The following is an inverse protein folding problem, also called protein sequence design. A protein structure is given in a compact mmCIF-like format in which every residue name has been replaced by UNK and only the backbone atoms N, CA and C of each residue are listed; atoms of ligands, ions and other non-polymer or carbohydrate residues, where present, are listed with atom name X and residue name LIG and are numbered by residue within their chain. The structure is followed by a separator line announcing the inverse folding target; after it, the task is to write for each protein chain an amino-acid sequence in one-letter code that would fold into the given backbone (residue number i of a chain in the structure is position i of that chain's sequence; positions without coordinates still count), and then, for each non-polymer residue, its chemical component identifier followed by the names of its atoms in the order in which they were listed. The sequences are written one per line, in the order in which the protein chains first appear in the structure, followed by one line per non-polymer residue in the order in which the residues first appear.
data_IF_451488932217
#
_entry.id   IF_451488932217
#
_cell.length_a   1.000
_cell.length_b   1.000
_cell.length_c   1.000
_cell.angle_alpha   90.00
_cell.angle_beta   90.00
_cell.angle_gamma   90.00
#
_symmetry.space_group_name_H-M   'P 1'
#
loop_
_entity.id
_entity.type
_entity.pdbx_description
1 polymer ?
#
# COMPACT_ATOMS: atom_id res chain seq x y z
N UNK A 1 37.16 -60.17 -2.62
CA UNK A 1 36.20 -60.91 -2.97
C UNK A 1 34.86 -60.14 -2.49
N UNK A 2 34.41 -59.20 -3.41
CA UNK A 2 33.34 -59.27 -3.74
C UNK A 2 31.92 -59.10 -2.63
N UNK A 3 31.04 -58.11 -2.60
CA UNK A 3 30.18 -57.66 -3.82
C UNK A 3 29.77 -56.00 -3.86
N UNK A 4 29.68 -55.81 -4.86
CA UNK A 4 29.12 -54.72 -5.08
C UNK A 4 27.20 -54.68 -5.98
N UNK A 5 26.13 -54.17 -5.13
CA UNK A 5 24.83 -53.79 -5.62
C UNK A 5 24.05 -52.82 -4.86
N UNK A 6 24.23 -52.23 -5.52
CA UNK A 6 23.52 -51.36 -7.39
C UNK A 6 22.32 -51.38 -6.94
N UNK A 7 21.52 -50.62 -6.48
CA UNK A 7 19.82 -50.30 -6.09
C UNK A 7 19.90 -48.42 -6.31
N UNK A 8 19.43 -48.29 -7.71
CA UNK A 8 19.24 -47.24 -7.76
C UNK A 8 17.55 -47.47 -7.80
N UNK A 9 16.74 -46.70 -7.10
CA UNK A 9 15.44 -46.08 -7.15
C UNK A 9 15.42 -44.46 -7.56
N UNK A 10 14.71 -44.89 -8.75
CA UNK A 10 13.78 -43.33 -9.72
C UNK A 10 12.56 -43.71 -9.03
N UNK A 11 12.38 -42.89 -8.34
CA UNK A 11 10.98 -42.17 -8.18
C UNK A 11 10.52 -40.50 -8.54
N UNK A 12 9.95 -40.58 -9.45
CA UNK A 12 8.50 -40.12 -9.72
C UNK A 12 8.36 -39.00 -8.61
N UNK A 13 8.74 -37.80 -9.30
CA UNK A 13 7.46 -36.54 -8.95
C UNK A 13 6.32 -37.00 -8.00
N UNK A 14 6.30 -36.25 -6.95
CA UNK A 14 5.04 -35.64 -6.67
C UNK A 14 5.03 -34.08 -5.97
N UNK A 15 4.91 -33.02 -7.20
CA UNK A 15 4.21 -31.49 -6.87
C UNK A 15 2.89 -31.57 -6.02
N UNK A 16 2.71 -31.91 -4.68
CA UNK A 16 2.03 -31.43 -3.92
C UNK A 16 1.38 -29.79 -4.48
N UNK A 17 0.20 -29.82 -5.13
CA UNK A 17 -0.10 -28.34 -5.33
C UNK A 17 -0.61 -28.51 -3.90
N UNK A 18 -0.11 -26.90 -3.36
CA UNK A 18 -0.62 -26.86 -1.92
C UNK A 18 -1.74 -26.27 -2.47
N UNK A 19 -3.14 -26.37 -1.99
CA UNK A 19 -4.81 -26.17 -2.35
C UNK A 19 -4.72 -25.01 -0.77
N UNK A 20 -4.62 -23.88 -1.26
CA UNK A 20 -4.35 -22.67 0.03
C UNK A 20 -6.14 -23.16 0.47
N UNK A 21 -6.38 -23.48 1.55
CA UNK A 21 -7.72 -23.66 1.68
C UNK A 21 -8.16 -22.32 2.04
N UNK A 22 -9.51 -21.97 2.20
CA UNK A 22 -9.99 -20.81 2.32
C UNK A 22 -9.83 -19.98 3.82
N UNK A 23 -9.11 -19.37 4.37
CA UNK A 23 -9.28 -18.65 5.68
C UNK A 23 -10.75 -18.60 6.34
N UNK A 24 -10.64 -18.97 7.60
CA UNK A 24 -11.88 -19.47 8.16
C UNK A 24 -12.28 -17.96 8.76
N UNK A 25 -13.50 -17.40 8.91
CA UNK A 25 -13.76 -16.15 9.63
C UNK A 25 -12.75 -15.98 11.11
N UNK A 26 -11.93 -15.20 11.08
CA UNK A 26 -11.84 -14.98 12.07
C UNK A 26 -12.05 -14.26 13.47
N UNK A 27 -12.35 -15.10 14.69
CA UNK A 27 -12.54 -13.55 16.07
C UNK A 27 -11.70 -12.98 16.54
N UNK A 28 -11.79 -11.71 16.30
CA UNK A 28 -10.39 -10.94 17.26
C UNK A 28 -12.08 -10.55 18.24
N UNK A 29 -10.66 -10.67 19.39
CA UNK A 29 -11.70 -9.79 20.88
C UNK A 29 -10.82 -8.75 21.41
N UNK A 30 -11.29 -7.52 21.60
CA UNK A 30 -11.18 -6.52 22.14
C UNK A 30 -10.99 -6.50 23.43
N UNK A 31 -9.98 -6.31 24.46
CA UNK A 31 -9.65 -6.59 26.20
C UNK A 31 -9.56 -5.08 26.38
N UNK A 32 -10.30 -4.48 27.11
CA UNK A 32 -10.20 -3.29 27.99
C UNK A 32 -9.97 -3.63 29.57
N UNK A 33 -8.40 -3.30 29.54
CA UNK A 33 -8.16 -3.47 31.07
C UNK A 33 -8.75 -2.45 32.52
N UNK A 34 -8.64 -2.59 33.43
CA UNK A 34 -9.21 -1.86 34.53
C UNK A 34 -8.34 -0.17 34.42
N UNK A 35 -7.60 -0.36 34.02
CA UNK A 35 -6.31 1.15 33.14
C UNK A 35 -6.79 2.11 32.53
N UNK A 36 -7.65 1.12 31.57
CA UNK A 36 -8.34 1.37 30.36
C UNK A 36 -7.53 0.84 29.41
N UNK A 37 -6.15 0.55 29.51
CA UNK A 37 -5.20 -0.22 27.58
C UNK A 37 -6.09 -1.31 27.19
N UNK A 38 -6.27 -0.96 26.06
CA UNK A 38 -6.97 -2.02 24.82
C UNK A 38 -5.93 -2.85 24.60
N UNK A 39 -6.36 -3.85 24.60
CA UNK A 39 -5.56 -5.34 23.50
C UNK A 39 -6.08 -5.88 22.54
N UNK A 40 -5.83 -6.32 21.26
CA UNK A 40 -6.68 -6.74 20.28
C UNK A 40 -5.78 -8.47 20.54
N UNK A 41 -6.42 -9.35 20.32
CA UNK A 41 -6.07 -10.65 20.68
C UNK A 41 -7.14 -11.78 19.63
N UNK A 42 -6.32 -13.36 19.72
CA UNK A 42 -7.40 -13.72 18.88
C UNK A 42 -7.72 -14.85 20.03
N UNK A 43 -7.39 -14.62 21.29
CA UNK A 43 -7.78 -15.60 22.36
C UNK A 43 -8.96 -14.82 23.19
N UNK A 44 -9.67 -15.39 24.00
CA UNK A 44 -10.33 -14.58 25.10
C UNK A 44 -9.76 -14.30 26.07
N UNK A 45 -10.40 -12.41 26.54
CA UNK A 45 -9.55 -11.99 26.99
C UNK A 45 -9.52 -12.50 28.76
N UNK A 46 -8.51 -12.28 29.34
CA UNK A 46 -8.17 -12.64 30.98
C UNK A 46 -9.28 -12.06 31.86
N UNK A 47 -9.32 -12.80 33.40
CA UNK A 47 -10.07 -11.73 34.07
C UNK A 47 -9.85 -10.40 34.59
N UNK A 48 -11.04 -9.66 34.93
CA UNK A 48 -10.98 -8.58 34.88
C UNK A 48 -10.77 -7.32 33.89
N UNK A 49 -10.67 -7.92 32.45
CA UNK A 49 -11.00 -7.16 31.24
C UNK A 49 -12.23 -7.13 30.94
N UNK A 50 -12.71 -6.10 29.91
CA UNK A 50 -14.18 -5.85 29.59
C UNK A 50 -13.91 -6.44 28.13
N UNK A 51 -14.68 -7.19 27.64
CA UNK A 51 -14.51 -7.90 26.29
C UNK A 51 -15.35 -7.63 25.33
N UNK A 52 -15.16 -7.51 24.13
CA UNK A 52 -16.05 -7.05 22.85
C UNK A 52 -15.54 -7.95 21.99
N UNK A 53 -16.55 -8.82 21.28
CA UNK A 53 -15.89 -9.55 20.27
C UNK A 53 -16.61 -9.24 19.47
N UNK A 54 -15.59 -9.31 17.95
CA UNK A 54 -16.03 -9.16 16.20
C UNK A 54 -15.27 -10.28 15.49
N UNK A 55 -16.29 -10.80 14.99
CA UNK A 55 -15.85 -11.54 13.48
C UNK A 55 -15.45 -10.40 12.74
N UNK A 56 -14.35 -11.05 12.11
CA UNK A 56 -13.49 -9.98 10.79
C UNK A 56 -13.62 -11.14 9.56
N UNK A 57 -14.17 -10.86 8.19
CA UNK A 57 -14.83 -11.39 7.36
C UNK A 57 -13.48 -12.03 6.69
N UNK A 58 -13.35 -13.29 6.30
CA UNK A 58 -11.88 -13.71 5.63
C UNK A 58 -11.59 -13.37 4.65
N UNK A 59 -9.94 -13.09 4.24
CA UNK A 59 -9.34 -12.08 3.05
C UNK A 59 -9.87 -13.02 2.13
N UNK A 60 -10.59 -12.70 0.96
CA UNK A 60 -10.63 -13.19 -0.08
C UNK A 60 -10.21 -12.97 -1.02
N UNK A 61 -9.02 -13.22 -1.47
CA UNK A 61 -8.42 -12.57 -2.87
C UNK A 61 -9.48 -12.60 -3.98
N UNK A 62 -9.48 -12.00 -4.91
CA UNK A 62 -10.32 -11.53 -5.78
C UNK A 62 -10.27 -12.19 -6.91
N UNK A 63 -10.46 -13.32 -7.61
CA UNK A 63 -10.42 -14.03 -8.85
C UNK A 63 -10.28 -12.83 -9.74
N UNK A 64 -9.35 -12.79 -10.37
CA UNK A 64 -9.16 -11.56 -12.02
C UNK A 64 -9.72 -12.22 -12.97
N UNK A 65 -11.18 -11.42 -13.03
CA UNK A 65 -12.25 -11.18 -14.07
C UNK A 65 -12.04 -11.30 -15.23
N UNK A 66 -12.58 -13.12 -15.87
CA UNK A 66 -12.31 -13.18 -17.24
C UNK A 66 -13.16 -12.27 -18.39
N UNK A 67 -12.40 -11.80 -19.20
CA UNK A 67 -13.32 -11.14 -20.07
C UNK A 67 -14.78 -11.68 -20.65
N UNK A 68 -15.67 -11.70 -20.49
CA UNK A 68 -17.08 -12.03 -21.30
C UNK A 68 -16.89 -11.35 -22.73
N UNK A 69 -17.34 -12.52 -23.29
CA UNK A 69 -17.28 -11.85 -24.79
C UNK A 69 -18.65 -11.49 -24.92
N UNK A 70 -18.81 -10.48 -25.45
CA UNK A 70 -19.77 -9.51 -25.46
C UNK A 70 -20.64 -10.28 -26.85
N UNK A 71 -21.72 -10.80 -26.15
CA UNK A 71 -22.86 -10.67 -27.11
C UNK A 71 -23.54 -9.47 -28.02
N UNK A 72 -23.26 -9.34 -29.44
CA UNK A 72 -23.88 -8.15 -30.23
C UNK A 72 -25.63 -7.78 -29.39
N UNK A 73 -25.63 -6.87 -29.22
CA UNK A 73 -26.81 -6.37 -29.05
C UNK A 73 -27.93 -6.21 -29.72
N UNK A 74 -29.38 -6.77 -29.88
CA UNK A 74 -30.11 -6.40 -30.51
C UNK A 74 -31.11 -4.84 -30.33
N UNK A 75 -31.29 -4.75 -31.50
CA UNK A 75 -31.88 -3.20 -31.70
C UNK A 75 -33.30 -2.61 -31.11
N UNK A 76 -33.42 -2.37 -30.23
CA UNK A 76 -35.46 -1.81 -29.91
C UNK A 76 -35.55 -0.63 -30.39
N UNK A 77 -36.60 -0.53 -30.56
CA UNK A 77 -37.24 0.54 -31.84
C UNK A 77 -37.42 1.59 -30.82
N UNK A 78 -36.98 3.11 -31.20
CA UNK A 78 -36.96 4.21 -30.33
C UNK A 78 -38.37 4.87 -29.52
N UNK A 79 -38.05 5.44 -28.50
CA UNK A 79 -39.10 6.20 -27.84
C UNK A 79 -39.21 7.12 -27.99
N UNK A 80 -40.04 8.33 -28.00
CA UNK A 80 -39.80 9.59 -28.12
C UNK A 80 -39.38 10.39 -27.17
N UNK A 81 -38.49 11.14 -27.50
CA UNK A 81 -37.80 12.65 -27.25
C UNK A 81 -38.46 13.56 -26.43
N UNK A 82 -38.03 13.71 -25.59
CA UNK A 82 -37.98 14.81 -24.34
C UNK A 82 -37.06 16.11 -24.82
N UNK A 83 -37.47 17.63 -25.02
CA UNK A 83 -36.74 18.34 -25.77
C UNK A 83 -36.18 18.69 -24.44
N UNK A 84 -34.96 18.63 -23.63
CA UNK A 84 -33.97 19.34 -22.86
C UNK A 84 -33.21 19.87 -23.82
N UNK A 85 -33.59 21.55 -23.67
CA UNK A 85 -32.80 22.56 -23.88
C UNK A 85 -31.34 22.32 -23.55
N UNK A 86 -30.61 22.38 -24.20
CA UNK A 86 -28.96 22.14 -24.20
C UNK A 86 -28.57 23.18 -23.60
N UNK A 87 -28.10 23.17 -22.26
CA UNK A 87 -27.08 23.82 -22.04
C UNK A 87 -25.30 23.66 -22.72
N UNK A 88 -25.52 23.83 -23.29
CA UNK A 88 -23.79 23.90 -24.18
C UNK A 88 -22.82 23.39 -23.62
N UNK A 89 -22.25 22.45 -23.52
CA UNK A 89 -20.97 21.42 -22.70
C UNK A 89 -20.09 22.67 -22.86
N UNK A 90 -19.20 23.20 -21.77
CA UNK A 90 -18.19 23.36 -21.64
C UNK A 90 -17.35 22.04 -22.60
N UNK A 91 -16.23 22.65 -23.45
CA UNK A 91 -15.58 21.58 -23.90
C UNK A 91 -14.70 20.62 -22.90
N UNK A 92 -15.13 19.51 -23.04
CA UNK A 92 -14.02 18.57 -22.16
C UNK A 92 -13.06 18.89 -22.37
N UNK A 93 -12.12 18.99 -21.04
CA UNK A 93 -10.75 19.17 -21.39
C UNK A 93 -10.18 17.77 -21.30
N UNK A 94 -9.38 17.25 -21.96
CA UNK A 94 -9.20 16.12 -21.94
C UNK A 94 -7.94 15.97 -20.31
N UNK A 95 -8.53 14.48 -19.69
CA UNK A 95 -7.71 14.61 -18.69
C UNK A 95 -6.24 14.51 -18.87
N UNK A 96 -4.94 15.03 -18.52
CA UNK A 96 -3.58 14.81 -18.57
C UNK A 96 -4.03 13.73 -17.17
N UNK A 97 -2.85 12.49 -17.61
CA UNK A 97 -2.37 11.72 -16.37
C UNK A 97 -1.43 12.47 -15.52
N UNK A 98 -1.93 12.49 -13.70
CA UNK A 98 -1.30 13.23 -12.93
C UNK A 98 0.29 12.63 -12.91
N UNK A 99 1.38 14.02 -12.97
CA UNK A 99 2.59 13.36 -13.13
C UNK A 99 3.05 12.07 -11.87
N UNK A 100 3.62 11.00 -12.15
CA UNK A 100 3.98 10.03 -11.24
C UNK A 100 4.81 10.22 -10.41
N UNK A 101 4.12 9.96 -9.25
CA UNK A 101 4.92 10.06 -8.04
C UNK A 101 5.01 8.92 -7.09
N UNK A 102 6.67 8.74 -6.68
CA UNK A 102 6.62 7.06 -6.27
C UNK A 102 6.68 7.53 -4.77
N UNK A 103 6.25 6.23 -3.84
CA UNK A 103 5.93 6.07 -2.62
C UNK A 103 7.26 5.18 -2.36
N UNK A 104 8.24 5.85 -1.76
CA UNK A 104 9.27 5.09 -0.74
C UNK A 104 8.91 4.53 0.43
N UNK A 105 9.55 3.02 0.38
CA UNK A 105 8.98 2.88 1.82
C UNK A 105 10.49 2.63 2.55
N UNK A 106 10.69 2.68 3.85
CA UNK A 106 12.17 2.69 4.65
C UNK A 106 11.95 1.03 5.08
N UNK A 107 12.89 0.89 5.56
CA UNK A 107 13.05 -0.47 6.47
C UNK A 107 12.56 -0.64 7.81
N UNK A 108 11.68 0.31 7.96
CA UNK A 108 10.64 0.63 9.12
C UNK A 108 9.05 0.45 8.99
N UNK A 109 9.13 0.63 7.72
CA UNK A 109 7.69 0.85 7.06
C UNK A 109 7.19 1.69 7.02
N UNK A 110 8.00 3.21 7.31
CA UNK A 110 7.70 4.30 6.97
C UNK A 110 7.33 4.71 5.69
N UNK A 111 6.71 4.96 4.92
CA UNK A 111 6.32 5.64 3.36
C UNK A 111 6.56 7.22 3.59
N UNK A 112 7.16 7.57 2.44
CA UNK A 112 7.08 9.48 1.64
C UNK A 112 6.88 9.01 0.25
N UNK A 113 6.25 10.36 0.11
CA UNK A 113 6.37 10.87 -1.49
C UNK A 113 7.13 10.99 -2.02
N UNK A 114 7.99 11.28 -3.20
CA UNK A 114 8.83 11.49 -3.79
C UNK A 114 8.63 12.00 -5.38
N UNK A 115 8.90 13.16 -6.05
CA UNK A 115 8.36 13.48 -7.26
C UNK A 115 9.71 13.05 -8.21
N UNK A 116 10.41 12.17 -8.14
CA UNK A 116 11.12 11.65 -8.39
C UNK A 116 11.45 9.70 -7.59
N UNK A 117 12.10 9.25 -9.29
CA UNK A 117 12.75 7.99 -8.05
C UNK A 117 14.08 8.34 -7.36
N UNK A 118 13.61 8.20 -5.67
CA UNK A 118 15.04 8.83 -4.93
C UNK A 118 14.66 8.15 -3.73
N UNK A 119 15.25 6.47 -4.23
CA UNK A 119 15.88 5.86 -2.98
C UNK A 119 16.98 6.12 -2.16
N UNK A 120 16.75 6.64 -1.00
CA UNK A 120 17.30 7.43 0.19
C UNK A 120 18.73 6.34 0.45
N UNK A 121 19.34 6.19 0.55
CA UNK A 121 20.39 5.05 0.83
C UNK A 121 20.55 5.39 1.97
N UNK A 122 20.76 4.45 3.35
CA UNK A 122 21.37 4.72 4.66
C UNK A 122 21.97 3.76 4.84
N UNK A 123 23.29 4.03 5.42
CA UNK A 123 24.16 3.03 6.05
C UNK A 123 23.66 3.14 7.58
N UNK A 124 23.44 1.86 7.77
CA UNK A 124 22.45 1.52 9.42
C UNK A 124 24.00 0.28 9.73
N UNK A 125 23.96 0.63 11.14
CA UNK A 125 25.04 -0.51 12.00
C UNK A 125 24.16 -1.26 11.82
N UNK A 126 25.59 -2.80 11.23
CA UNK A 126 25.15 -4.10 11.52
C UNK A 126 24.89 -4.52 12.79
N UNK A 127 24.99 -3.98 13.93
CA UNK A 127 24.43 -4.17 15.14
C UNK A 127 22.73 -3.66 15.38
N UNK A 128 22.65 -3.01 15.12
CA UNK A 128 20.76 -2.93 14.65
C UNK A 128 20.51 -3.81 13.65
N UNK A 129 20.87 -4.30 12.67
CA UNK A 129 20.79 -5.53 12.03
C UNK A 129 20.76 -7.36 12.65
N UNK A 130 20.88 -6.76 14.28
CA UNK A 130 20.99 -8.33 14.61
C UNK A 130 22.07 -9.18 14.59
N UNK A 131 23.48 -8.04 13.80
CA UNK A 131 24.33 -8.95 13.95
C UNK A 131 26.02 -8.94 14.92
N UNK A 132 26.09 -9.76 15.93
CA UNK A 132 26.56 -9.98 16.76
C UNK A 132 28.23 -9.56 16.44
N UNK A 133 28.38 -8.39 16.72
CA UNK A 133 29.85 -7.94 16.61
C UNK A 133 30.63 -7.58 18.46
N UNK A 134 30.39 -8.46 18.97
CA UNK A 134 30.94 -8.65 20.55
C UNK A 134 32.36 -9.47 20.75
N UNK A 135 33.13 -10.10 19.27
CA UNK A 135 34.15 -10.83 19.28
C UNK A 135 34.68 -10.00 17.98
N UNK A 136 34.13 -9.40 17.74
CA UNK A 136 34.68 -8.21 16.00
C UNK A 136 36.00 -7.49 16.93
N UNK A 137 36.86 -7.12 15.80
CA UNK A 137 37.87 -5.84 16.59
C UNK A 137 37.00 -4.60 16.86
N UNK A 138 37.61 -3.43 17.18
CA UNK A 138 36.77 -2.43 17.40
C UNK A 138 36.41 -1.35 16.44
N UNK A 139 37.48 -1.24 14.85
CA UNK A 139 36.86 -0.73 13.89
C UNK A 139 35.72 -1.85 13.09
N UNK A 140 35.36 -3.11 13.52
CA UNK A 140 34.09 -2.92 13.36
C UNK A 140 32.65 -2.81 13.20
N UNK A 141 32.85 -1.88 14.85
CA UNK A 141 31.74 -1.25 15.48
C UNK A 141 30.80 -0.26 14.28
N UNK A 142 32.13 0.45 13.53
CA UNK A 142 31.74 1.62 12.61
C UNK A 142 30.77 0.44 11.50
N UNK A 143 31.20 -0.34 10.64
CA UNK A 143 30.69 -1.18 9.97
C UNK A 143 29.22 -1.29 9.71
N UNK A 144 29.10 -0.73 8.30
CA UNK A 144 27.29 -0.70 7.86
C UNK A 144 27.19 -1.49 7.04
N UNK A 145 25.65 -1.56 6.50
CA UNK A 145 25.02 -2.12 5.42
C UNK A 145 24.23 -0.75 5.16
N UNK A 146 24.37 -0.78 3.50
CA UNK A 146 23.33 0.29 2.93
C UNK A 146 22.05 -0.39 2.78
N UNK A 147 21.03 0.45 3.68
CA UNK A 147 19.85 0.22 3.11
C UNK A 147 19.55 0.96 2.08
N UNK A 148 18.64 0.19 1.40
CA UNK A 148 18.16 1.62 0.22
C UNK A 148 16.30 0.75 0.53
N UNK A 149 16.04 2.56 -0.05
CA UNK A 149 14.26 2.15 -0.04
C UNK A 149 13.80 1.58 -0.63
N UNK A 150 12.47 1.23 -0.59
CA UNK A 150 11.29 0.10 -1.84
C UNK A 150 10.85 1.79 -2.37
N UNK A 151 11.00 2.23 -3.51
CA UNK A 151 10.50 3.25 -4.26
C UNK A 151 9.36 2.29 -5.22
N UNK A 152 8.02 2.84 -5.57
CA UNK A 152 6.93 2.14 -6.28
C UNK A 152 6.53 3.24 -6.96
N UNK A 153 6.85 3.44 -8.64
CA UNK A 153 5.93 4.30 -8.79
C UNK A 153 4.36 4.42 -9.05
N UNK A 154 3.74 5.28 -8.74
CA UNK A 154 2.20 5.63 -8.65
C UNK A 154 1.70 6.42 -9.76
N UNK A 155 1.22 5.48 -10.71
CA UNK A 155 0.18 6.35 -11.78
C UNK A 155 -1.35 6.45 -11.61
N UNK A 156 -1.76 7.19 -12.92
CA UNK A 156 -3.54 7.25 -12.78
C UNK A 156 -4.28 7.42 -11.53
N UNK A 157 -4.98 6.61 -10.68
CA UNK A 157 -6.14 6.85 -9.77
C UNK A 157 -4.89 6.70 -8.45
N UNK A 158 -3.87 5.88 -8.22
CA UNK A 158 -3.35 5.85 -7.20
C UNK A 158 -2.19 7.03 -7.53
N UNK A 159 -1.52 7.33 -8.27
CA UNK A 159 -0.79 8.85 -8.42
C UNK A 159 -2.16 10.01 -7.95
N UNK A 160 -3.35 10.25 -8.24
CA UNK A 160 -4.28 10.87 -7.78
C UNK A 160 -4.57 11.11 -6.17
N UNK A 161 -4.59 10.01 -5.40
CA UNK A 161 -4.41 9.48 -4.02
C UNK A 161 -3.40 10.27 -3.78
N UNK A 162 -2.31 9.89 -3.96
CA UNK A 162 -1.47 10.60 -3.41
C UNK A 162 -0.78 11.75 -3.22
N UNK A 163 -1.17 12.52 -4.26
CA UNK A 163 -1.33 14.13 -4.63
C UNK A 163 -2.67 14.53 -3.80
N UNK A 164 -3.76 13.67 -3.29
CA UNK A 164 -4.59 14.57 -2.36
C UNK A 164 -4.25 14.08 -1.07
N UNK A 165 -3.30 13.14 -0.51
CA UNK A 165 -2.58 13.21 0.12
C UNK A 165 -1.62 13.91 0.37
N UNK A 166 -0.87 14.38 -0.39
CA UNK A 166 0.21 15.57 -0.34
C UNK A 166 -0.31 16.73 -0.45
N UNK A 167 -1.70 16.80 -0.76
CA UNK A 167 -2.64 18.59 -0.77
C UNK A 167 -2.92 18.97 0.49
N UNK A 168 -3.38 17.60 1.70
CA UNK A 168 -4.37 17.65 3.05
C UNK A 168 -2.85 18.28 3.75
N UNK A 169 -1.38 17.01 3.65
CA UNK A 169 -0.14 17.33 4.37
C UNK A 169 -0.17 18.97 4.12
N UNK A 170 0.22 19.31 3.27
CA UNK A 170 0.33 21.05 2.99
C UNK A 170 -0.50 22.00 3.53
N UNK A 171 -1.87 21.79 3.04
CA UNK A 171 -2.44 22.33 3.93
C UNK A 171 -2.50 22.33 5.68
N UNK A 172 -2.66 21.29 6.02
CA UNK A 172 -2.24 20.99 7.52
C UNK A 172 -0.46 22.25 7.68
N UNK A 173 0.27 21.61 7.10
CA UNK A 173 1.85 22.09 7.29
C UNK A 173 1.48 23.90 6.95
N UNK A 174 0.79 24.30 6.24
CA UNK A 174 0.96 25.53 6.28
C UNK A 174 -0.39 26.43 7.03
N UNK A 175 -1.54 25.40 8.13
CA UNK A 175 -1.91 26.04 9.30
C UNK A 175 -0.99 26.22 10.47
N UNK A 176 -0.08 25.55 10.33
CA UNK A 176 1.02 25.45 11.36
C UNK A 176 2.27 26.19 10.82
N UNK A 177 2.34 26.93 9.96
CA UNK A 177 3.39 27.50 9.37
C UNK A 177 3.76 28.89 10.01
N UNK A 178 4.98 28.93 10.02
CA UNK A 178 6.03 30.23 10.93
C UNK A 178 5.42 31.35 9.51
N UNK A 179 5.72 32.47 9.93
CA UNK A 179 5.66 33.75 8.84
C UNK A 179 7.29 33.66 8.01
N UNK A 180 8.03 33.27 8.40
CA UNK A 180 9.30 32.87 7.11
C UNK A 180 9.19 31.48 6.38
N UNK A 181 8.53 30.82 6.67
CA UNK A 181 8.16 29.46 6.09
C UNK A 181 6.80 29.67 5.44
N UNK A 182 5.75 30.55 5.63
CA UNK A 182 4.41 30.26 5.04
C UNK A 182 4.57 30.46 3.04
N UNK A 183 5.46 31.34 2.75
CA UNK A 183 5.23 31.63 1.23
C UNK A 183 5.68 30.02 0.67
N UNK A 184 6.35 29.13 1.37
CA UNK A 184 6.96 28.07 0.61
C UNK A 184 5.75 26.87 1.01
N UNK A 185 5.21 26.93 2.16
CA UNK A 185 4.25 26.32 2.26
C UNK A 185 2.77 26.26 1.58
N UNK A 186 2.47 27.61 1.12
CA UNK A 186 1.80 28.16 0.22
C UNK A 186 2.08 27.67 -1.08
N UNK A 187 3.41 27.55 -1.71
CA UNK A 187 3.83 27.33 -3.36
C UNK A 187 3.39 25.25 -3.21
N UNK A 188 3.51 24.69 -1.85
CA UNK A 188 3.52 23.03 -1.77
C UNK A 188 2.22 22.88 -2.43
N UNK A 189 0.98 23.76 -1.16
CA UNK A 189 -0.31 23.50 -1.42
C UNK A 189 -1.19 23.84 -3.24
N UNK A 190 -0.24 25.17 -3.13
CA UNK A 190 -0.85 25.43 -4.62
C UNK A 190 -0.51 24.21 -5.50
N UNK A 191 0.87 24.04 -5.61
CA UNK A 191 1.39 22.93 -6.76
C UNK A 191 0.39 21.54 -6.59
N UNK A 192 0.47 21.26 -5.86
CA UNK A 192 -0.16 19.91 -5.07
C UNK A 192 -2.25 19.81 -5.88
N UNK A 193 -2.81 21.09 -5.57
CA UNK A 193 -4.07 21.57 -6.04
C UNK A 193 -4.41 21.80 -7.23
N UNK A 194 -2.96 22.28 -8.32
CA UNK A 194 -3.25 22.75 -9.31
C UNK A 194 -3.17 21.34 -10.52
N UNK A 195 -2.42 20.42 -9.64
CA UNK A 195 -2.40 18.77 -10.50
C UNK A 195 -3.51 18.09 -10.21
N UNK A 196 -4.50 17.76 -8.86
CA UNK A 196 -5.78 17.94 -8.57
C UNK A 196 -6.76 18.08 -9.53
N UNK A 197 -6.87 19.68 -10.07
CA UNK A 197 -7.54 20.32 -11.04
C UNK A 197 -7.42 20.23 -12.15
N UNK A 198 -6.13 19.83 -12.53
CA UNK A 198 -5.90 19.77 -14.10
C UNK A 198 -5.79 18.01 -14.12
N UNK A 199 -5.55 17.62 -13.75
CA UNK A 199 -5.10 15.97 -14.14
C UNK A 199 -6.09 15.21 -13.16
N UNK A 200 -6.88 14.75 -12.42
CA UNK A 200 -7.60 14.48 -11.76
C UNK A 200 -9.28 13.87 -11.73
N UNK A 201 -9.82 13.08 -12.17
CA UNK A 201 -11.40 13.01 -12.43
C UNK A 201 -11.77 13.46 -11.09
N UNK A 202 -13.16 14.54 -11.42
CA UNK A 202 -13.63 15.02 -10.44
C UNK A 202 -14.70 13.89 -9.52
#
# INVERSE_FOLDING_TARGET
MRYATGLALLLGTASAAVAQAPSAPAVIHRCVGPDGAVALQNAPCPPGHREERREIAAFTPAEPARPSATTPAEIAPAAPRIDILAATPAPARPLRMPPPVWRCTDHQGRSRFADAYDPQPRCVPLSMLGVDLSRAPPAAATLCRNLVDDCVELGGDAACAAWQERLDAAESALRHAFSDTAAERRRERDRARAVLADDCPR
#
